data_IF_986618819977
#
_entry.id   IF_986618819977
#
_cell.length_a   1.000
_cell.length_b   1.000
_cell.length_c   1.000
_cell.angle_alpha   90.00
_cell.angle_beta   90.00
_cell.angle_gamma   90.00
#
_symmetry.space_group_name_H-M   'P 1'
#
loop_
_entity.id
_entity.type
_entity.pdbx_description
1 polymer ?
#
# COMPACT_ATOMS: atom_id res chain seq x y z
N UNK A 1 -6.92 9.48 -20.67
CA UNK A 1 -7.50 8.59 -20.04
C UNK A 1 -6.57 7.73 -18.56
N UNK A 2 -7.10 8.31 -17.44
CA UNK A 2 -5.81 7.76 -16.22
C UNK A 2 -5.87 6.05 -16.72
N UNK A 3 -4.53 6.13 -16.30
CA UNK A 3 -4.19 4.71 -16.27
C UNK A 3 -3.32 4.21 -14.92
N UNK A 4 -4.07 3.23 -14.56
CA UNK A 4 -3.18 2.97 -12.67
C UNK A 4 -2.88 1.22 -12.67
N UNK A 5 -1.76 1.22 -12.62
CA UNK A 5 -1.24 -0.38 -12.04
C UNK A 5 -1.62 -0.21 -10.50
N UNK A 6 -2.31 -0.94 -9.94
CA UNK A 6 -2.62 -1.64 -8.76
C UNK A 6 -2.26 -2.41 -8.52
N UNK A 7 -1.31 -3.30 -7.20
CA UNK A 7 -1.25 -4.64 -7.04
C UNK A 7 -0.59 -4.59 -5.88
N UNK A 8 -0.81 -5.90 -4.96
CA UNK A 8 -0.23 -6.55 -3.80
C UNK A 8 -0.03 -7.45 -3.68
N UNK A 9 0.65 -8.21 -2.52
CA UNK A 9 1.67 -9.68 -2.26
C UNK A 9 2.69 -9.52 -3.38
N UNK A 10 3.82 -8.68 -2.81
CA UNK A 10 4.93 -8.89 -3.29
C UNK A 10 5.96 -9.59 -2.19
N UNK A 11 5.18 -9.77 -1.11
CA UNK A 11 6.32 -11.19 -0.30
C UNK A 11 7.60 -11.03 -0.45
N UNK A 12 7.87 -9.66 -0.51
CA UNK A 12 10.09 -9.73 -0.86
C UNK A 12 9.65 -10.24 -2.06
N UNK A 13 8.82 -10.69 -3.21
CA UNK A 13 9.41 -10.82 -4.39
C UNK A 13 9.60 -10.05 -5.33
N UNK A 14 10.91 -9.13 -5.19
CA UNK A 14 10.67 -8.09 -5.89
C UNK A 14 10.89 -8.25 -7.30
N UNK A 15 11.48 -9.25 -7.93
CA UNK A 15 11.90 -8.93 -9.49
C UNK A 15 10.90 -9.63 -10.58
N UNK A 16 9.59 -9.97 -9.29
CA UNK A 16 8.13 -9.88 -10.16
C UNK A 16 7.56 -8.49 -10.85
N UNK A 17 7.84 -7.86 -9.96
CA UNK A 17 7.66 -6.27 -10.54
C UNK A 17 8.24 -5.70 -11.95
N UNK A 18 9.09 -6.58 -12.30
CA UNK A 18 9.94 -6.58 -13.70
C UNK A 18 8.86 -6.70 -14.45
N UNK A 19 8.03 -7.64 -14.17
CA UNK A 19 6.89 -8.26 -15.67
C UNK A 19 6.13 -7.39 -15.24
N UNK A 20 5.59 -6.52 -14.68
CA UNK A 20 4.48 -5.55 -14.81
C UNK A 20 5.02 -4.42 -15.77
N UNK A 21 4.75 -4.61 -17.57
CA UNK A 21 5.51 -3.47 -18.43
C UNK A 21 5.38 -2.45 -18.54
N UNK A 22 4.02 -2.12 -18.28
CA UNK A 22 2.63 -0.53 -18.10
C UNK A 22 3.47 -0.38 -16.84
N UNK A 23 3.87 -0.41 -15.42
CA UNK A 23 4.56 0.10 -14.98
C UNK A 23 5.25 1.64 -14.63
N UNK A 24 6.00 1.67 -15.96
CA UNK A 24 6.65 2.97 -16.14
C UNK A 24 6.12 4.23 -16.84
N UNK A 25 5.14 3.66 -17.54
CA UNK A 25 3.73 4.58 -18.17
C UNK A 25 2.72 4.58 -17.67
N UNK A 26 2.39 4.02 -16.01
CA UNK A 26 1.27 4.72 -15.34
C UNK A 26 0.99 6.07 -14.82
N UNK A 27 -0.27 6.32 -14.34
CA UNK A 27 -0.09 7.65 -13.84
C UNK A 27 0.03 7.72 -11.97
N UNK A 28 -0.57 6.25 -11.97
CA UNK A 28 -0.24 5.88 -10.39
C UNK A 28 0.11 4.93 -10.51
N UNK A 29 0.77 4.16 -9.19
CA UNK A 29 1.48 3.18 -9.30
C UNK A 29 0.37 2.75 -7.43
N UNK A 30 -0.35 1.76 -7.36
CA UNK A 30 -1.03 2.02 -5.88
C UNK A 30 -0.38 0.46 -5.46
N UNK A 31 0.12 0.14 -4.35
CA UNK A 31 0.29 -0.78 -3.51
C UNK A 31 -0.87 -1.02 -2.57
N UNK A 32 -1.18 -2.34 -2.30
CA UNK A 32 -2.34 -2.81 -2.22
C UNK A 32 -2.06 -3.54 -0.09
N UNK A 33 -0.74 -4.00 -0.50
CA UNK A 33 -0.36 -4.61 1.35
C UNK A 33 0.44 -5.80 0.71
N UNK A 34 1.20 -6.24 1.70
CA UNK A 34 1.58 -7.60 1.84
C UNK A 34 2.72 -7.58 0.97
N UNK A 35 3.29 -6.27 1.51
CA UNK A 35 5.12 -5.96 0.64
C UNK A 35 5.76 -6.73 1.04
N UNK A 36 6.21 -7.37 2.62
CA UNK A 36 6.86 -8.23 2.87
C UNK A 36 6.66 -9.35 3.66
N UNK A 37 7.19 -10.04 3.75
CA UNK A 37 6.76 -11.73 4.50
C UNK A 37 7.39 -11.67 5.76
N UNK A 38 6.36 -11.05 6.89
CA UNK A 38 6.65 -10.66 8.43
C UNK A 38 8.32 -9.41 8.50
N UNK A 39 8.13 -8.64 7.17
CA UNK A 39 9.46 -7.86 7.58
C UNK A 39 9.17 -6.38 7.75
N UNK A 40 9.78 -5.42 8.28
CA UNK A 40 9.64 -4.46 8.58
C UNK A 40 10.07 -3.04 7.56
N UNK A 41 10.39 -1.67 8.14
CA UNK A 41 10.82 -0.89 7.42
C UNK A 41 12.15 -0.84 6.52
N UNK A 42 12.66 -1.54 6.64
CA UNK A 42 13.67 -1.90 5.92
C UNK A 42 13.76 -2.47 4.90
N UNK A 43 12.72 -3.59 4.75
CA UNK A 43 12.28 -4.97 3.24
C UNK A 43 11.36 -3.80 2.84
N UNK A 44 10.19 -2.85 3.50
CA UNK A 44 9.35 -2.52 2.62
C UNK A 44 10.53 -0.95 1.64
N UNK A 45 11.32 -0.30 2.45
CA UNK A 45 12.16 0.48 1.55
C UNK A 45 12.84 0.13 0.40
N UNK A 46 13.20 -0.94 0.76
CA UNK A 46 14.16 -1.79 -0.52
C UNK A 46 13.18 -1.93 -1.67
N UNK A 47 11.66 -2.20 -1.49
CA UNK A 47 10.64 -2.63 -2.51
C UNK A 47 10.13 -1.21 -3.38
N UNK A 48 10.24 -0.33 -2.55
CA UNK A 48 9.43 1.29 -2.31
C UNK A 48 10.76 1.94 -3.35
N UNK A 49 11.88 1.87 -2.87
CA UNK A 49 12.88 2.39 -3.88
C UNK A 49 13.21 1.17 -5.22
N UNK A 50 12.70 0.14 -4.87
CA UNK A 50 12.81 -0.71 -6.34
C UNK A 50 11.24 -0.12 -7.36
N UNK A 51 10.61 -0.27 -6.50
CA UNK A 51 9.46 0.56 -7.47
C UNK A 51 9.49 1.81 -8.20
N UNK A 52 10.33 2.96 -7.53
CA UNK A 52 10.60 4.24 -7.94
C UNK A 52 11.66 4.12 -8.91
N UNK A 53 12.28 3.48 -9.30
CA UNK A 53 12.97 3.53 -10.22
C UNK A 53 12.26 3.38 -12.04
N UNK A 54 11.03 2.77 -11.61
CA UNK A 54 9.87 2.60 -12.90
C UNK A 54 8.82 3.28 -12.74
N UNK A 55 8.30 4.11 -11.50
CA UNK A 55 7.47 5.49 -10.89
C UNK A 55 7.86 5.71 -10.08
N UNK A 56 7.72 7.03 -10.21
CA UNK A 56 7.10 7.87 -8.70
C UNK A 56 6.25 7.98 -8.22
N UNK A 57 4.94 8.48 -8.92
CA UNK A 57 3.58 8.84 -8.42
C UNK A 57 2.83 7.06 -7.65
N UNK A 58 3.57 6.99 -6.55
CA UNK A 58 3.02 6.09 -5.97
C UNK A 58 2.45 6.33 -4.36
N UNK A 59 1.10 5.20 -4.66
CA UNK A 59 0.46 5.17 -3.07
C UNK A 59 0.66 3.69 -2.41
N UNK A 60 0.76 3.47 -1.07
CA UNK A 60 0.54 2.19 -0.63
C UNK A 60 0.00 2.23 1.17
N UNK A 61 -0.57 1.11 0.95
CA UNK A 61 -1.15 0.38 2.31
C UNK A 61 0.09 -1.04 2.66
N UNK A 62 0.05 -1.19 3.95
CA UNK A 62 0.49 -1.87 4.85
C UNK A 62 -0.73 -3.18 4.39
N UNK A 63 -0.01 -4.27 4.14
CA UNK A 63 -1.18 -5.49 4.09
C UNK A 63 -1.17 -6.00 5.48
N UNK A 64 -1.43 -7.46 6.03
CA UNK A 64 -1.75 -8.41 7.36
C UNK A 64 -0.22 -8.65 7.70
N UNK A 65 1.02 -9.20 6.60
CA UNK A 65 1.73 -9.74 6.58
C UNK A 65 3.04 -8.38 6.82
N UNK A 66 3.01 -6.83 6.73
CA UNK A 66 3.48 -5.75 7.29
C UNK A 66 3.42 -5.45 8.49
N UNK A 67 4.49 -5.11 8.83
CA UNK A 67 4.92 -4.90 10.71
C UNK A 67 4.07 -3.32 10.67
N UNK A 68 3.40 -2.49 11.91
CA UNK A 68 2.95 -1.81 11.52
C UNK A 68 4.00 -0.34 11.84
N UNK A 69 5.63 -0.49 11.67
CA UNK A 69 6.24 0.54 11.42
C UNK A 69 6.50 0.79 9.82
N UNK A 70 5.88 0.34 9.01
CA UNK A 70 5.69 0.65 7.83
C UNK A 70 4.65 1.56 7.81
N UNK A 71 3.29 1.40 7.96
CA UNK A 71 2.61 2.62 7.69
C UNK A 71 3.30 3.80 8.38
N UNK A 72 3.82 4.18 9.49
CA UNK A 72 5.24 5.26 9.92
C UNK A 72 5.71 5.70 8.70
N UNK A 73 6.58 4.78 8.30
CA UNK A 73 7.57 4.80 7.44
C UNK A 73 6.73 5.48 5.60
N UNK A 74 5.83 5.27 5.36
CA UNK A 74 4.72 5.83 4.23
C UNK A 74 4.06 6.78 4.84
N UNK A 75 3.93 7.19 5.90
CA UNK A 75 3.46 8.47 6.36
C UNK A 75 4.51 9.45 6.15
N UNK A 76 5.82 9.22 6.25
CA UNK A 76 7.30 10.04 6.45
C UNK A 76 7.05 10.55 4.91
N UNK A 77 6.86 9.32 3.84
CA UNK A 77 7.07 9.89 2.29
C UNK A 77 6.07 10.17 1.67
N UNK A 78 4.77 10.35 2.47
CA UNK A 78 3.61 11.14 1.82
C UNK A 78 3.11 10.49 0.99
N UNK A 79 2.99 9.12 0.99
CA UNK A 79 2.28 8.05 0.11
C UNK A 79 1.54 6.90 0.98
N UNK A 80 0.78 7.15 2.17
CA UNK A 80 0.04 5.63 2.73
C UNK A 80 -1.50 6.33 2.61
N UNK A 81 -1.71 4.79 2.25
CA UNK A 81 -2.76 4.67 1.81
C UNK A 81 -3.94 4.10 3.06
N UNK A 82 -3.18 3.67 4.27
CA UNK A 82 -3.77 3.16 5.28
C UNK A 82 -4.41 4.03 5.85
N UNK A 83 -5.84 4.60 5.98
CA UNK A 83 -6.65 5.30 7.36
C UNK A 83 -6.55 6.51 6.11
N UNK A 84 -5.92 6.70 4.78
CA UNK A 84 -6.12 8.20 4.25
C UNK A 84 -7.18 8.05 2.65
N UNK A 85 -7.35 9.21 2.56
CA UNK A 85 -7.59 9.43 0.90
C UNK A 85 -6.72 10.51 0.29
N UNK A 86 -6.65 10.21 -1.01
CA UNK A 86 -6.47 11.01 -1.97
C UNK A 86 -7.17 11.39 -2.97
N UNK A 87 -7.01 12.60 -3.73
CA UNK A 87 -7.95 13.25 -4.97
C UNK A 87 -6.73 12.82 -6.04
N UNK A 88 -7.53 11.89 -6.76
CA UNK A 88 -6.34 11.95 -7.86
C UNK A 88 -6.57 12.31 -9.50
N UNK A 89 -8.32 12.59 -9.58
CA UNK A 89 -8.52 13.68 -11.04
C UNK A 89 -9.73 14.18 -10.14
N UNK A 90 -10.02 15.32 -10.78
CA UNK A 90 -11.56 15.69 -10.80
C UNK A 90 -12.60 15.11 -9.49
N UNK A 91 -12.88 13.95 -10.54
CA UNK A 91 -14.24 13.31 -10.81
C UNK A 91 -13.36 11.78 -9.86
N UNK A 92 -12.43 11.52 -9.29
CA UNK A 92 -11.47 10.48 -8.92
C UNK A 92 -11.03 10.50 -8.20
N UNK A 93 -11.38 9.95 -6.83
CA UNK A 93 -10.28 9.80 -5.48
C UNK A 93 -10.35 8.30 -5.10
N UNK A 94 -9.03 7.47 -4.65
CA UNK A 94 -9.02 6.66 -4.16
C UNK A 94 -8.87 6.69 -2.01
N UNK A 95 -9.39 5.91 -1.29
CA UNK A 95 -9.14 5.52 -0.21
C UNK A 95 -8.86 4.18 0.30
N UNK A 96 -7.86 4.21 1.50
CA UNK A 96 -7.66 2.75 1.72
C UNK A 96 -7.87 2.37 2.94
N UNK A 97 -7.65 1.07 2.74
CA UNK A 97 -7.64 0.38 4.54
C UNK A 97 -6.62 -0.88 4.53
N UNK A 98 -5.04 -0.89 5.06
CA UNK A 98 -4.75 -1.83 5.18
C UNK A 98 -4.85 -3.05 6.50
N UNK A 99 -3.85 -4.08 6.53
CA UNK A 99 -4.14 -5.12 7.33
C UNK A 99 -4.88 -5.98 7.22
N UNK A 100 -5.80 -7.00 7.89
CA UNK A 100 -6.45 -7.88 8.15
C UNK A 100 -7.42 -8.02 9.50
N UNK A 101 -8.60 -8.75 9.11
CA UNK A 101 -9.09 -9.12 10.47
C UNK A 101 -8.28 -10.49 10.84
N UNK A 102 -8.46 -10.63 12.24
CA UNK A 102 -7.94 -11.65 12.83
C UNK A 102 -7.96 -12.99 12.31
N UNK A 103 -6.71 -13.40 12.58
CA UNK A 103 -6.14 -14.72 11.68
C UNK A 103 -5.95 -15.64 12.74
N UNK A 104 -6.08 -16.85 12.47
CA UNK A 104 -5.42 -18.23 12.84
C UNK A 104 -3.95 -18.15 13.03
N UNK A 105 -3.50 -17.15 12.60
CA UNK A 105 -2.00 -16.94 12.49
C UNK A 105 -1.10 -16.22 13.26
N UNK A 106 -2.22 -15.12 13.76
CA UNK A 106 -1.53 -13.99 14.26
C UNK A 106 -0.35 -13.33 13.65
N UNK A 107 -0.77 -12.40 12.41
CA UNK A 107 -0.05 -11.89 11.33
C UNK A 107 0.58 -10.69 12.11
N UNK A 108 1.63 -9.62 11.47
CA UNK A 108 1.92 -8.54 12.19
C UNK A 108 1.07 -7.67 12.64
N UNK A 109 0.01 -7.77 11.33
CA UNK A 109 -0.85 -6.56 11.58
C UNK A 109 -2.14 -7.07 11.46
N UNK A 110 -3.22 -7.21 12.63
CA UNK A 110 -4.35 -7.54 12.34
C UNK A 110 -5.51 -6.56 13.14
N UNK A 111 -7.12 -6.29 12.44
CA UNK A 111 -7.92 -4.89 12.98
C UNK A 111 -8.92 -6.01 12.82
N UNK A 112 -9.70 -5.36 14.50
CA UNK A 112 -11.14 -5.65 14.46
C UNK A 112 -12.13 -5.03 13.08
N UNK A 113 -13.42 -5.57 13.20
CA UNK A 113 -13.84 -5.11 11.92
C UNK A 113 -14.17 -3.54 11.92
N UNK A 114 -14.63 -3.73 13.54
CA UNK A 114 -14.53 -1.84 13.80
C UNK A 114 -13.89 -1.19 13.40
N UNK A 115 -12.60 -1.67 13.93
CA UNK A 115 -11.23 -0.60 13.63
C UNK A 115 -11.23 -0.39 11.99
N UNK A 116 -11.09 -1.60 11.30
CA UNK A 116 -11.37 -1.30 9.66
C UNK A 116 -12.09 -0.26 9.22
N UNK A 117 -13.72 -0.25 9.77
CA UNK A 117 -14.56 0.71 9.60
C UNK A 117 -14.36 1.72 9.54
N UNK A 118 -13.48 1.89 11.35
CA UNK A 118 -13.39 3.64 11.43
C UNK A 118 -12.28 4.25 10.47
N UNK A 119 -11.56 3.08 9.90
CA UNK A 119 -10.07 3.62 8.94
C UNK A 119 -10.77 4.20 8.20
N UNK A 120 -11.59 3.72 7.43
CA UNK A 120 -12.35 3.81 6.29
C UNK A 120 -13.24 4.60 6.38
N UNK A 121 -13.88 5.38 7.34
CA UNK A 121 -14.93 6.28 7.00
C UNK A 121 -13.94 7.51 7.24
N UNK A 122 -13.29 7.50 8.50
CA UNK A 122 -11.54 8.40 8.17
C UNK A 122 -10.88 8.66 7.02
N UNK A 123 -10.71 8.22 5.84
CA UNK A 123 -10.35 7.64 4.98
C UNK A 123 -10.82 8.47 3.61
N UNK A 124 -12.42 8.46 3.75
CA UNK A 124 -12.97 8.15 2.97
C UNK A 124 -13.61 10.56 3.31
N UNK A 125 -13.57 10.69 4.29
CA UNK A 125 -13.74 12.08 4.74
C UNK A 125 -12.47 13.35 4.26
N UNK A 126 -11.21 12.65 3.36
CA UNK A 126 -10.31 12.95 3.35
C UNK A 126 -10.31 13.51 1.70
#
# INVERSE_FOLDING_TARGET
MLNMVVFGDVHNQINYIDKIKELPSADWTIITGDLTNCGGKKEAEEIINYIRYYNTHILAQIGNMDFLEINDYFENLGINLHGHGYRLEEELAVFGVGGSTPTPFNTPTEYSEQEIAAFLYTAYEE
#
